data_IF_485196505769
#
_entry.id   IF_485196505769
#
_cell.length_a   1.000
_cell.length_b   1.000
_cell.length_c   1.000
_cell.angle_alpha   90.00
_cell.angle_beta   90.00
_cell.angle_gamma   90.00
#
_symmetry.space_group_name_H-M   'P 1'
#
loop_
_entity.id
_entity.type
_entity.pdbx_description
1 polymer ?
#
# COMPACT_ATOMS: atom_id res chain seq x y z
N UNK A 1 42.21 19.00 -34.29
CA UNK A 1 43.41 18.44 -34.40
C UNK A 1 42.82 17.80 -32.82
N UNK A 2 43.26 18.62 -32.10
CA UNK A 2 43.43 18.66 -29.94
C UNK A 2 41.42 17.85 -29.70
N UNK A 3 40.60 18.30 -30.65
CA UNK A 3 39.37 18.19 -30.20
C UNK A 3 39.06 16.97 -30.93
N UNK A 4 39.55 16.73 -31.87
CA UNK A 4 39.00 15.27 -32.87
C UNK A 4 39.56 14.18 -32.18
N UNK A 5 41.04 14.56 -31.89
CA UNK A 5 42.19 13.05 -30.83
C UNK A 5 41.19 12.80 -29.66
N UNK A 6 40.81 14.00 -28.80
CA UNK A 6 39.98 13.55 -27.74
C UNK A 6 38.27 12.85 -28.05
N UNK A 7 37.90 12.95 -28.80
CA UNK A 7 36.90 12.30 -29.60
C UNK A 7 36.97 10.98 -29.74
N UNK A 8 38.44 10.57 -30.60
CA UNK A 8 38.88 9.95 -30.91
C UNK A 8 39.17 8.78 -29.73
N UNK A 9 39.77 9.28 -28.72
CA UNK A 9 39.67 8.50 -27.45
C UNK A 9 38.72 8.47 -26.97
N UNK A 10 38.07 9.46 -27.33
CA UNK A 10 36.37 8.88 -25.76
C UNK A 10 35.96 7.85 -26.99
N UNK A 11 35.77 7.51 -28.25
CA UNK A 11 34.87 6.97 -28.80
C UNK A 11 35.73 5.25 -28.67
N UNK A 12 36.82 5.08 -28.59
CA UNK A 12 37.82 3.98 -28.68
C UNK A 12 37.15 3.29 -27.19
N UNK A 13 37.32 4.38 -26.10
CA UNK A 13 36.73 4.03 -24.58
C UNK A 13 35.54 3.76 -24.57
N UNK A 14 34.59 4.13 -25.30
CA UNK A 14 33.04 3.85 -25.52
C UNK A 14 32.98 2.33 -26.64
N UNK A 15 33.88 2.52 -27.53
CA UNK A 15 34.03 0.89 -27.77
C UNK A 15 34.59 -0.51 -26.85
N UNK A 16 35.12 -0.01 -25.71
CA UNK A 16 35.95 -0.70 -24.68
C UNK A 16 34.94 -0.98 -23.86
N UNK A 17 34.11 -0.27 -23.91
CA UNK A 17 32.94 -0.60 -22.69
C UNK A 17 31.85 -1.18 -23.52
N UNK A 18 31.00 -1.01 -24.24
CA UNK A 18 30.22 -1.75 -25.24
C UNK A 18 30.52 -3.49 -25.24
N UNK A 19 32.08 -3.28 -25.56
CA UNK A 19 32.65 -5.30 -25.44
C UNK A 19 32.60 -5.76 -23.97
N UNK A 20 32.91 -4.84 -23.29
CA UNK A 20 33.23 -5.24 -22.21
C UNK A 20 31.61 -5.65 -21.16
N UNK A 21 30.50 -4.75 -21.65
CA UNK A 21 29.01 -5.08 -21.48
C UNK A 21 28.82 -6.16 -21.91
N UNK A 22 29.33 -6.92 -23.09
CA UNK A 22 28.86 -7.74 -24.08
C UNK A 22 29.22 -9.02 -23.22
N UNK A 23 30.44 -9.33 -22.58
CA UNK A 23 30.89 -10.03 -22.38
C UNK A 23 30.80 -9.91 -20.29
N UNK A 24 29.83 -9.33 -20.40
CA UNK A 24 29.37 -9.26 -18.41
C UNK A 24 29.90 -8.83 -17.93
N UNK A 25 31.21 -8.00 -18.21
CA UNK A 25 32.22 -7.40 -17.13
C UNK A 25 31.36 -6.28 -16.67
N UNK A 26 30.83 -5.95 -16.50
CA UNK A 26 29.57 -4.09 -16.22
C UNK A 26 30.39 -3.68 -15.47
N UNK A 27 31.10 -3.95 -14.47
CA UNK A 27 32.33 -2.83 -13.64
C UNK A 27 32.87 -1.93 -14.54
N UNK A 28 34.22 -3.00 -15.28
CA UNK A 28 34.52 -2.40 -15.74
C UNK A 28 34.42 -1.72 -17.64
N UNK A 29 33.44 -2.24 -17.87
CA UNK A 29 32.36 -1.27 -18.72
C UNK A 29 32.18 0.10 -18.01
N UNK A 30 31.65 0.22 -17.06
CA UNK A 30 31.11 1.16 -16.55
C UNK A 30 32.37 2.32 -16.25
N UNK A 31 33.64 1.78 -15.91
CA UNK A 31 34.94 2.85 -16.03
C UNK A 31 35.35 2.90 -17.20
N UNK A 32 35.49 2.25 -18.56
CA UNK A 32 35.23 2.64 -19.44
C UNK A 32 34.14 3.54 -20.38
N UNK A 33 33.15 3.78 -19.92
CA UNK A 33 32.07 4.60 -20.44
C UNK A 33 32.59 6.20 -19.45
N UNK A 34 33.65 6.04 -18.38
CA UNK A 34 33.61 7.07 -17.33
C UNK A 34 34.78 8.07 -18.19
N UNK A 35 35.71 6.81 -18.69
CA UNK A 35 36.89 7.59 -19.35
C UNK A 35 36.52 8.37 -20.68
N UNK A 36 35.14 7.27 -21.42
CA UNK A 36 34.87 8.00 -22.61
C UNK A 36 34.63 9.48 -22.61
N UNK A 37 33.24 9.50 -21.65
CA UNK A 37 32.67 10.88 -21.23
C UNK A 37 33.80 12.09 -20.51
N UNK A 38 35.16 11.25 -20.04
CA UNK A 38 36.27 12.58 -19.61
C UNK A 38 36.83 12.60 -20.44
N UNK A 39 36.91 11.85 -21.27
CA UNK A 39 38.14 11.90 -22.98
C UNK A 39 37.16 13.33 -23.54
N UNK A 40 36.02 13.00 -23.82
CA UNK A 40 35.13 13.93 -24.80
C UNK A 40 33.93 13.86 -23.93
N UNK A 41 33.31 15.00 -22.91
CA UNK A 41 32.04 15.56 -22.54
C UNK A 41 31.00 15.23 -23.51
N UNK A 42 31.20 15.01 -25.01
CA UNK A 42 30.11 15.71 -25.86
C UNK A 42 29.64 14.32 -26.77
N UNK A 43 29.88 12.85 -25.90
CA UNK A 43 29.73 11.92 -26.36
C UNK A 43 28.07 11.19 -25.67
N UNK A 44 27.31 11.91 -26.22
CA UNK A 44 25.92 11.23 -26.00
C UNK A 44 25.60 10.04 -25.74
N UNK A 45 26.03 8.81 -26.42
CA UNK A 45 26.42 7.39 -26.27
C UNK A 45 26.74 6.58 -25.18
N UNK A 46 27.84 7.67 -24.48
CA UNK A 46 28.11 7.50 -23.31
C UNK A 46 27.72 7.86 -22.25
N UNK A 47 27.17 9.15 -21.84
CA UNK A 47 26.28 9.32 -21.41
C UNK A 47 25.07 8.49 -21.24
N UNK A 48 24.46 8.21 -22.42
CA UNK A 48 23.30 7.11 -21.73
C UNK A 48 23.72 5.52 -21.39
N UNK A 49 25.17 4.61 -22.00
CA UNK A 49 25.38 3.95 -21.83
C UNK A 49 25.38 3.92 -19.69
N UNK A 50 26.16 5.13 -19.48
CA UNK A 50 25.65 5.16 -17.98
C UNK A 50 24.58 5.52 -16.70
N UNK A 51 23.75 6.62 -18.03
CA UNK A 51 22.04 6.37 -17.07
C UNK A 51 21.63 5.33 -16.89
N UNK A 52 21.58 4.26 -18.26
CA UNK A 52 21.42 3.04 -18.04
C UNK A 52 22.01 2.00 -16.86
N UNK A 53 23.46 2.13 -17.11
CA UNK A 53 23.22 1.31 -16.23
C UNK A 53 23.27 1.83 -14.18
N UNK A 54 23.46 3.48 -14.36
CA UNK A 54 22.53 4.17 -13.34
C UNK A 54 20.94 3.82 -12.57
N UNK A 55 20.66 4.01 -13.86
CA UNK A 55 19.13 3.28 -13.23
C UNK A 55 19.04 2.01 -12.68
N UNK A 56 19.82 0.93 -13.71
CA UNK A 56 19.57 -0.52 -13.23
C UNK A 56 20.23 -0.68 -11.62
N UNK A 57 21.01 -0.04 -11.36
CA UNK A 57 21.89 -0.51 -10.15
C UNK A 57 20.91 1.05 -8.85
N UNK A 58 19.65 1.29 -9.31
CA UNK A 58 19.55 2.10 -8.47
C UNK A 58 19.79 3.48 -7.81
N UNK A 59 21.24 3.87 -8.40
CA UNK A 59 21.68 5.26 -8.66
C UNK A 59 20.66 6.29 -9.28
N UNK A 60 19.33 6.69 -9.21
CA UNK A 60 18.43 7.29 -10.32
C UNK A 60 18.83 8.68 -10.34
N UNK A 61 19.58 9.35 -9.24
CA UNK A 61 19.92 10.63 -9.19
C UNK A 61 21.07 10.73 -10.34
N UNK A 62 21.96 9.60 -9.89
CA UNK A 62 23.34 9.96 -11.43
C UNK A 62 22.40 9.66 -12.77
N UNK A 63 21.45 8.82 -12.73
CA UNK A 63 21.18 8.45 -14.12
C UNK A 63 20.25 9.78 -14.57
N UNK A 64 19.82 10.11 -13.55
CA UNK A 64 18.77 11.76 -14.31
C UNK A 64 20.11 12.08 -14.85
N UNK A 65 20.84 12.82 -14.10
CA UNK A 65 22.24 13.97 -14.50
C UNK A 65 23.40 13.44 -16.26
N UNK A 66 23.03 12.23 -16.03
CA UNK A 66 23.31 11.85 -17.16
C UNK A 66 22.31 11.93 -18.75
N UNK A 67 21.06 11.29 -18.37
CA UNK A 67 20.27 11.57 -19.26
C UNK A 67 19.79 13.18 -19.95
N UNK A 68 20.23 13.73 -18.45
CA UNK A 68 20.00 15.58 -18.55
C UNK A 68 20.84 15.78 -19.79
N UNK A 69 21.96 15.36 -19.50
CA UNK A 69 23.37 15.96 -20.21
C UNK A 69 22.57 15.04 -21.91
N UNK A 70 22.17 14.27 -21.98
CA UNK A 70 22.14 13.62 -23.23
C UNK A 70 20.96 14.62 -23.95
N UNK A 71 19.95 15.00 -22.98
CA UNK A 71 18.62 15.80 -23.69
C UNK A 71 19.43 17.32 -23.68
N UNK A 72 20.17 17.94 -23.34
CA UNK A 72 20.97 19.01 -23.59
C UNK A 72 21.51 18.72 -25.13
N UNK A 73 22.21 18.20 -25.31
CA UNK A 73 23.52 17.62 -26.26
C UNK A 73 22.81 17.17 -27.67
N UNK A 74 21.43 16.40 -27.37
CA UNK A 74 20.68 16.18 -29.05
C UNK A 74 19.16 16.68 -28.74
N UNK A 75 18.79 17.11 -27.31
CA UNK A 75 17.26 17.38 -27.78
C UNK A 75 16.46 16.54 -28.61
N UNK A 76 16.55 15.05 -28.46
CA UNK A 76 15.72 14.20 -29.31
C UNK A 76 14.74 13.53 -28.04
N UNK A 77 13.48 13.26 -28.92
CA UNK A 77 12.46 12.70 -28.53
C UNK A 77 13.22 11.34 -27.29
N UNK A 78 13.77 10.79 -27.83
CA UNK A 78 14.43 9.32 -27.00
C UNK A 78 15.18 10.36 -25.35
N UNK A 79 15.62 11.12 -25.97
CA UNK A 79 16.45 11.92 -25.05
C UNK A 79 15.74 12.49 -23.85
N UNK A 80 14.70 13.08 -24.44
CA UNK A 80 13.72 13.73 -23.32
C UNK A 80 12.78 12.73 -23.13
N UNK A 81 12.30 11.86 -23.42
CA UNK A 81 11.70 10.83 -22.68
C UNK A 81 12.48 10.02 -21.63
N UNK A 82 13.51 9.28 -21.93
CA UNK A 82 14.36 9.10 -20.86
C UNK A 82 14.60 9.80 -19.51
N UNK A 83 14.95 10.92 -19.97
CA UNK A 83 15.11 12.23 -18.78
C UNK A 83 13.75 12.37 -18.12
N UNK A 84 12.58 12.06 -18.73
CA UNK A 84 11.15 12.49 -17.89
C UNK A 84 10.98 10.80 -17.06
N UNK A 85 10.98 9.58 -17.57
CA UNK A 85 11.29 8.12 -17.10
C UNK A 85 11.76 8.44 -15.80
N UNK A 86 13.11 8.72 -15.69
CA UNK A 86 13.66 8.56 -14.92
C UNK A 86 13.73 9.46 -13.36
N UNK A 87 12.99 10.62 -13.84
CA UNK A 87 12.98 11.23 -12.99
C UNK A 87 11.36 11.03 -12.39
N UNK A 88 10.51 10.53 -13.32
CA UNK A 88 8.98 9.89 -12.31
C UNK A 88 9.62 8.88 -11.34
N UNK A 89 10.74 7.99 -12.12
CA UNK A 89 11.14 7.35 -10.15
C UNK A 89 11.78 8.12 -9.20
N UNK A 90 12.24 8.89 -9.30
CA UNK A 90 12.63 9.91 -8.51
C UNK A 90 11.70 10.97 -7.96
N UNK A 91 10.34 10.71 -7.96
CA UNK A 91 9.25 11.41 -7.84
C UNK A 91 9.43 13.06 -7.87
N UNK A 92 10.00 13.23 -9.08
CA UNK A 92 10.51 14.50 -9.84
C UNK A 92 9.22 15.26 -10.23
N UNK A 93 7.55 14.68 -10.56
CA UNK A 93 6.88 15.20 -11.24
C UNK A 93 6.95 16.34 -11.81
N UNK A 94 7.15 17.78 -11.39
CA UNK A 94 7.21 18.78 -12.70
C UNK A 94 7.96 18.37 -13.12
N UNK A 95 9.20 18.44 -13.17
CA UNK A 95 10.69 17.91 -14.17
C UNK A 95 10.40 17.45 -15.34
N UNK A 96 9.85 16.22 -14.72
CA UNK A 96 9.37 15.09 -15.75
C UNK A 96 8.06 15.21 -16.69
N UNK A 97 7.09 15.74 -16.69
CA UNK A 97 6.42 16.81 -16.83
C UNK A 97 7.27 17.87 -18.59
N UNK A 98 8.05 18.52 -17.73
CA UNK A 98 8.57 19.45 -18.48
C UNK A 98 9.61 18.57 -19.63
N UNK A 99 9.74 17.37 -19.29
CA UNK A 99 10.97 16.48 -19.79
C UNK A 99 9.48 15.85 -21.06
N UNK A 100 9.00 15.43 -20.31
CA UNK A 100 7.78 14.78 -21.32
C UNK A 100 6.66 15.68 -22.46
N UNK A 101 6.90 17.36 -22.11
CA UNK A 101 6.05 18.25 -22.92
C UNK A 101 7.15 18.52 -23.81
N UNK A 102 8.45 18.55 -23.74
CA UNK A 102 9.32 18.53 -24.95
C UNK A 102 8.98 17.10 -25.89
N UNK A 103 8.91 16.01 -25.23
CA UNK A 103 8.73 14.74 -26.22
C UNK A 103 7.01 15.41 -27.23
N UNK A 104 5.91 16.08 -26.49
CA UNK A 104 4.78 15.92 -27.36
C UNK A 104 5.28 17.20 -28.39
N UNK A 105 6.07 18.62 -27.68
CA UNK A 105 6.56 19.31 -28.70
C UNK A 105 7.29 18.62 -30.33
N UNK A 106 7.72 17.62 -29.88
CA UNK A 106 8.77 16.96 -31.24
C UNK A 106 7.23 15.72 -31.53
N UNK A 107 6.61 15.14 -30.79
CA UNK A 107 5.93 13.83 -31.20
C UNK A 107 4.70 14.41 -30.88
N UNK A 108 3.62 15.23 -31.09
CA UNK A 108 2.20 15.41 -30.47
C UNK A 108 1.11 14.73 -30.15
N UNK A 109 1.25 13.47 -31.00
CA UNK A 109 0.31 12.54 -30.32
C UNK A 109 0.70 11.19 -29.87
N UNK A 110 1.99 10.92 -29.51
CA UNK A 110 2.99 9.96 -29.19
C UNK A 110 1.83 9.39 -27.58
N UNK A 111 1.44 8.30 -27.71
CA UNK A 111 0.79 7.72 -27.14
C UNK A 111 1.42 7.27 -25.94
N UNK A 112 2.70 6.51 -25.70
CA UNK A 112 3.50 6.39 -24.50
C UNK A 112 3.83 7.92 -23.76
N UNK A 113 4.23 8.81 -24.07
CA UNK A 113 4.14 9.96 -23.43
C UNK A 113 2.85 10.50 -22.82
N UNK A 114 1.63 10.59 -23.38
CA UNK A 114 0.40 10.74 -23.10
C UNK A 114 0.45 10.02 -21.60
N UNK A 115 0.04 8.13 -21.48
CA UNK A 115 0.51 7.66 -21.13
C UNK A 115 1.07 8.00 -19.48
N UNK A 116 2.34 8.53 -19.77
CA UNK A 116 3.45 8.99 -18.86
C UNK A 116 2.52 10.01 -18.13
N UNK A 117 2.65 11.48 -18.65
CA UNK A 117 1.79 12.08 -18.18
C UNK A 117 0.47 12.05 -17.89
N UNK A 118 0.02 10.93 -18.07
CA UNK A 118 -1.82 10.74 -17.33
C UNK A 118 -1.28 9.72 -15.71
N UNK A 119 -0.25 9.29 -16.16
CA UNK A 119 0.03 8.92 -14.40
C UNK A 119 0.46 10.02 -13.85
N UNK A 120 1.36 10.80 -14.26
CA UNK A 120 2.03 11.72 -13.11
C UNK A 120 0.55 12.58 -12.79
N UNK A 121 0.03 12.90 -13.54
CA UNK A 121 -1.70 13.29 -13.09
C UNK A 121 -2.00 12.92 -12.23
N UNK A 122 -2.72 11.52 -12.72
CA UNK A 122 -3.10 10.69 -11.28
C UNK A 122 -2.58 10.47 -9.93
N UNK A 123 -1.17 10.51 -9.97
CA UNK A 123 -0.56 10.53 -9.02
C UNK A 123 -0.40 11.78 -7.97
N UNK A 124 -0.62 13.00 -8.56
CA UNK A 124 -0.57 14.21 -8.12
C UNK A 124 -2.12 14.76 -7.43
N UNK A 125 -2.96 14.05 -8.33
CA UNK A 125 -4.26 13.69 -8.02
C UNK A 125 -5.00 14.95 -9.06
N UNK A 126 -4.58 15.31 -9.85
CA UNK A 126 -4.93 15.89 -10.82
C UNK A 126 -6.08 15.09 -12.19
N UNK A 127 -6.79 14.53 -11.16
CA UNK A 127 -7.52 13.33 -12.00
C UNK A 127 -8.15 14.43 -13.54
N UNK A 128 -8.97 15.36 -13.61
CA UNK A 128 -9.29 15.67 -15.14
C UNK A 128 -8.05 15.93 -15.85
N UNK A 129 -6.59 16.00 -15.63
CA UNK A 129 -5.64 16.54 -16.88
C UNK A 129 -5.48 15.05 -16.93
N UNK A 130 -4.93 14.09 -16.16
CA UNK A 130 -4.70 12.36 -16.22
C UNK A 130 -5.69 11.86 -17.39
N UNK A 131 -7.24 12.09 -17.16
CA UNK A 131 -8.37 11.79 -18.32
C UNK A 131 -8.13 12.53 -19.54
N UNK A 132 -8.07 13.74 -19.68
CA UNK A 132 -7.31 14.15 -21.06
C UNK A 132 -6.11 13.40 -21.73
N UNK A 133 -5.35 13.51 -20.97
CA UNK A 133 -4.19 12.52 -21.56
C UNK A 133 -4.44 11.27 -22.05
N UNK A 134 -4.99 10.67 -21.02
CA UNK A 134 -5.19 9.46 -21.01
C UNK A 134 -6.43 8.77 -22.81
N UNK A 135 -6.74 10.08 -23.44
CA UNK A 135 -7.99 10.16 -24.34
C UNK A 135 -6.88 8.88 -25.68
N UNK A 136 -5.25 9.70 -26.17
CA UNK A 136 -4.39 9.40 -26.76
C UNK A 136 -3.76 8.12 -26.76
N UNK A 137 -3.69 7.18 -25.67
CA UNK A 137 -3.16 6.00 -25.49
C UNK A 137 -4.29 4.99 -25.64
N UNK A 138 -6.14 5.30 -25.59
CA UNK A 138 -6.45 4.89 -25.92
C UNK A 138 -6.54 4.81 -27.40
N UNK A 139 -6.64 5.57 -28.03
CA UNK A 139 -6.94 5.60 -29.48
C UNK A 139 -5.65 4.42 -30.29
N UNK A 140 -4.85 3.89 -29.57
CA UNK A 140 -3.50 2.85 -30.31
C UNK A 140 -3.76 2.20 -29.28
N UNK A 141 -3.82 1.99 -28.14
CA UNK A 141 -4.50 0.40 -27.39
C UNK A 141 -5.71 0.59 -26.79
N UNK A 142 -6.75 0.03 -27.65
CA UNK A 142 -8.21 0.14 -26.96
C UNK A 142 -8.65 -1.01 -26.14
N UNK A 143 -7.99 -2.01 -26.05
CA UNK A 143 -7.86 -3.43 -25.38
C UNK A 143 -7.13 -3.29 -24.02
N UNK A 144 -6.26 -2.30 -23.79
CA UNK A 144 -5.50 -1.89 -22.72
C UNK A 144 -6.19 -1.95 -21.64
N UNK A 145 -6.06 -3.07 -20.99
CA UNK A 145 -7.00 -3.02 -19.10
C UNK A 145 -6.31 -1.92 -18.23
N UNK A 146 -4.96 -1.57 -18.33
CA UNK A 146 -4.21 -0.24 -17.47
C UNK A 146 -4.53 0.66 -17.62
N UNK A 147 -4.77 0.81 -19.34
CA UNK A 147 -5.32 2.19 -19.49
C UNK A 147 -6.95 2.61 -18.75
N UNK A 148 -8.03 1.55 -19.31
CA UNK A 148 -9.31 1.54 -18.74
C UNK A 148 -9.05 1.61 -17.42
N UNK A 149 -8.39 1.03 -16.46
CA UNK A 149 -8.03 0.77 -15.00
C UNK A 149 -7.52 2.36 -14.75
N UNK A 150 -6.42 2.68 -15.39
CA UNK A 150 -6.56 4.43 -14.85
C UNK A 150 -7.89 5.46 -14.90
N UNK A 151 -8.22 5.49 -16.22
CA UNK A 151 -9.41 5.67 -16.67
C UNK A 151 -10.58 5.68 -14.95
N UNK A 152 -10.96 4.05 -15.02
CA UNK A 152 -12.08 4.59 -14.14
C UNK A 152 -11.80 4.76 -12.55
N UNK A 153 -9.99 4.65 -11.77
CA UNK A 153 -9.42 5.13 -10.95
C UNK A 153 -9.34 6.65 -10.70
N UNK A 154 -9.29 7.42 -12.15
CA UNK A 154 -9.32 8.89 -12.24
C UNK A 154 -10.89 9.16 -11.76
N UNK A 155 -12.34 8.61 -12.73
CA UNK A 155 -12.99 9.24 -12.52
C UNK A 155 -13.67 8.84 -11.21
N UNK A 156 -13.20 8.15 -10.17
CA UNK A 156 -13.58 7.46 -9.01
C UNK A 156 -12.98 8.92 -8.15
N UNK A 157 -12.09 9.43 -8.79
CA UNK A 157 -11.02 10.42 -7.64
C UNK A 157 -12.23 11.87 -7.92
N UNK A 158 -12.85 11.79 -8.77
CA UNK A 158 -13.67 12.75 -9.83
C UNK A 158 -14.65 12.51 -8.98
N UNK A 159 -15.15 11.81 -8.35
CA UNK A 159 -16.45 10.98 -7.72
C UNK A 159 -17.65 10.67 -8.85
N UNK A 160 -17.00 10.50 -10.18
CA UNK A 160 -17.90 10.13 -11.04
C UNK A 160 -18.14 8.75 -11.38
N UNK A 161 -19.30 8.39 -10.33
CA UNK A 161 -18.58 6.95 -9.74
C UNK A 161 -19.48 6.27 -11.28
N UNK A 162 -20.15 6.27 -12.02
CA UNK A 162 -20.93 5.75 -13.58
C UNK A 162 -20.08 5.60 -14.30
N UNK A 163 -18.97 6.70 -14.45
CA UNK A 163 -17.79 6.14 -15.44
C UNK A 163 -16.61 5.57 -14.98
N UNK A 164 -16.74 5.32 -13.57
CA UNK A 164 -15.85 5.10 -13.41
C UNK A 164 -16.16 2.98 -13.67
N UNK A 165 -17.09 3.13 -12.67
CA UNK A 165 -17.81 1.62 -13.16
C UNK A 165 -17.96 1.19 -14.53
N UNK A 166 -18.20 1.75 -15.72
CA UNK A 166 -17.66 1.84 -17.04
C UNK A 166 -16.62 1.18 -17.48
N UNK A 167 -15.73 2.81 -17.09
CA UNK A 167 -14.48 1.81 -17.07
C UNK A 167 -13.66 0.70 -16.45
N UNK A 168 -14.17 0.31 -15.58
CA UNK A 168 -13.73 -0.46 -14.58
C UNK A 168 -14.22 -2.15 -15.06
N UNK A 169 -15.76 -1.94 -15.73
CA UNK A 169 -16.20 -3.14 -16.31
C UNK A 169 -15.29 -3.09 -17.94
N UNK A 170 -15.08 -1.87 -18.66
CA UNK A 170 -14.23 -2.57 -19.64
C UNK A 170 -12.67 -3.34 -19.54
N UNK A 171 -11.92 -2.49 -19.02
CA UNK A 171 -10.93 -3.30 -17.73
C UNK A 171 -11.49 -4.71 -17.59
N UNK A 172 -12.17 -5.09 -16.93
CA UNK A 172 -12.49 -6.72 -16.69
C UNK A 172 -12.24 -7.05 -17.55
N UNK A 173 -13.51 -7.01 -18.41
CA UNK A 173 -13.55 -7.49 -20.23
C UNK A 173 -12.57 -7.93 -20.76
N UNK A 174 -11.36 -7.19 -21.12
CA UNK A 174 -10.15 -7.18 -21.21
C UNK A 174 -8.95 -7.83 -20.79
N UNK A 175 -8.62 -7.64 -19.07
CA UNK A 175 -8.52 -8.39 -18.52
C UNK A 175 -8.04 -9.98 -18.30
N UNK A 176 -6.68 -10.23 -18.67
CA UNK A 176 -6.09 -11.45 -19.11
C UNK A 176 -5.11 -12.53 -17.80
N UNK A 177 -5.57 -11.71 -16.56
CA UNK A 177 -4.89 -12.21 -15.31
C UNK A 177 -5.65 -12.18 -14.33
N UNK A 178 -5.23 -13.18 -13.71
CA UNK A 178 -6.54 -13.48 -12.24
C UNK A 178 -6.03 -12.26 -11.43
N UNK A 179 -5.06 -11.48 -11.51
CA UNK A 179 -4.36 -10.69 -10.62
C UNK A 179 -5.03 -8.79 -11.01
N UNK A 180 -4.92 -8.97 -12.60
CA UNK A 180 -5.76 -8.14 -12.89
C UNK A 180 -7.44 -7.54 -12.60
N UNK A 181 -7.98 -9.05 -12.67
CA UNK A 181 -9.64 -8.88 -12.45
C UNK A 181 -9.83 -8.93 -11.23
N UNK A 182 -8.99 -9.13 -10.22
CA UNK A 182 -9.19 -9.11 -8.69
C UNK A 182 -8.64 -7.64 -8.31
N UNK A 183 -7.92 -6.74 -8.72
CA UNK A 183 -7.76 -5.87 -8.84
C UNK A 183 -8.81 -4.90 -9.22
N UNK A 184 -9.61 -5.42 -10.11
CA UNK A 184 -10.73 -4.65 -11.02
C UNK A 184 -11.66 -4.72 -10.17
N UNK A 185 -11.64 -6.13 -9.57
CA UNK A 185 -13.09 -6.08 -8.62
C UNK A 185 -12.99 -5.46 -7.59
N UNK A 186 -12.07 -5.40 -6.90
CA UNK A 186 -11.41 -4.25 -5.38
C UNK A 186 -12.13 -2.71 -6.39
N UNK A 187 -11.50 -2.49 -7.25
CA UNK A 187 -11.81 -0.92 -7.21
C UNK A 187 -13.36 -0.70 -7.82
N UNK A 188 -14.00 -1.84 -8.83
CA UNK A 188 -15.46 -1.68 -8.43
C UNK A 188 -16.36 -1.67 -7.10
N UNK A 189 -15.53 -2.43 -6.26
CA UNK A 189 -16.03 -2.63 -4.53
C UNK A 189 -15.70 -1.22 -4.27
N UNK A 190 -14.50 -0.63 -4.35
CA UNK A 190 -14.71 0.40 -3.94
C UNK A 190 -15.39 1.91 -4.30
N UNK A 191 -15.78 1.89 -6.21
CA UNK A 191 -17.35 2.71 -6.23
C UNK A 191 -18.71 2.34 -5.31
N UNK A 192 -18.97 0.86 -5.10
CA UNK A 192 -20.14 0.92 -4.33
C UNK A 192 -20.02 0.85 -3.26
N UNK A 193 -19.01 1.28 -2.87
CA UNK A 193 -18.85 1.85 -1.14
C UNK A 193 -18.97 3.27 -1.08
N UNK A 194 -18.32 4.09 -1.97
CA UNK A 194 -18.25 5.54 -2.18
C UNK A 194 -19.56 5.66 -2.24
N UNK A 195 -21.05 5.17 -3.16
CA UNK A 195 -21.84 5.10 -3.83
C UNK A 195 -22.75 5.18 -2.48
N UNK A 196 -22.42 4.53 -1.33
CA UNK A 196 -23.10 4.55 -0.27
C UNK A 196 -23.25 5.77 0.30
N UNK A 197 -22.58 6.47 0.00
CA UNK A 197 -22.22 8.16 0.80
C UNK A 197 -22.87 9.13 0.31
N UNK A 198 -23.72 10.00 0.32
CA UNK A 198 -23.82 11.40 0.24
C UNK A 198 -22.46 12.11 -0.07
N UNK A 199 -21.99 12.52 1.52
CA UNK A 199 -20.92 12.87 1.58
C UNK A 199 -19.94 12.08 2.98
N UNK A 200 -18.79 11.94 2.48
CA UNK A 200 -17.62 11.33 3.73
C UNK A 200 -17.94 11.93 4.73
N UNK A 201 -17.70 12.19 5.67
CA UNK A 201 -17.81 12.83 6.77
C UNK A 201 -16.95 12.93 7.91
N UNK A 202 -16.25 11.57 7.56
CA UNK A 202 -15.57 11.13 9.09
C UNK A 202 -14.51 10.41 8.42
N UNK A 203 -13.24 9.84 8.87
CA UNK A 203 -12.34 9.79 9.20
C UNK A 203 -12.81 7.68 8.76
N UNK A 204 -14.13 7.75 9.33
CA UNK A 204 -14.29 6.56 9.61
C UNK A 204 -15.05 5.98 7.97
N UNK A 205 -15.63 7.28 7.61
CA UNK A 205 -16.27 6.85 6.03
C UNK A 205 -15.70 7.25 5.40
N UNK A 206 -14.42 7.16 5.19
CA UNK A 206 -13.47 7.58 4.10
C UNK A 206 -12.90 6.06 4.22
N UNK A 207 -11.76 5.31 5.48
CA UNK A 207 -11.46 4.18 5.19
C UNK A 207 -12.14 3.18 5.24
N UNK A 208 -13.78 3.58 5.47
CA UNK A 208 -14.71 2.41 4.54
C UNK A 208 -14.91 2.34 3.69
N UNK A 209 -15.12 3.64 2.89
CA UNK A 209 -15.55 3.73 1.42
C UNK A 209 -14.18 3.30 0.45
N UNK A 210 -12.95 3.46 0.85
CA UNK A 210 -11.56 3.55 -0.15
C UNK A 210 -11.07 1.73 0.31
N UNK A 211 -11.23 1.76 1.47
CA UNK A 211 -10.44 0.05 2.07
C UNK A 211 -11.90 -0.89 2.16
N UNK A 212 -12.65 -0.66 2.65
CA UNK A 212 -13.64 -1.46 3.19
C UNK A 212 -13.41 -1.98 4.81
N UNK A 213 -12.49 -0.82 5.61
CA UNK A 213 -11.79 -1.52 6.89
C UNK A 213 -12.99 -1.39 8.17
N UNK A 214 -13.14 -1.98 8.96
CA UNK A 214 -14.49 -1.98 10.16
C UNK A 214 -13.55 -0.72 10.88
N UNK A 215 -13.67 0.71 11.25
CA UNK A 215 -12.85 1.28 12.27
C UNK A 215 -13.93 1.51 13.21
N UNK A 216 -13.34 0.45 14.51
CA UNK A 216 -13.66 0.58 15.74
C UNK A 216 -13.96 2.05 16.46
N UNK A 217 -12.61 2.58 16.56
CA UNK A 217 -12.37 3.61 17.67
C UNK A 217 -12.75 2.94 18.86
N UNK A 218 -12.56 4.00 20.14
CA UNK A 218 -12.00 3.67 21.55
C UNK A 218 -13.00 4.39 22.67
N UNK A 219 -12.69 4.56 23.93
CA UNK A 219 -13.32 5.02 24.81
C UNK A 219 -13.05 7.17 24.32
N UNK A 220 -12.49 7.16 24.32
CA UNK A 220 -12.16 8.66 23.75
C UNK A 220 -13.21 9.38 22.39
N UNK A 221 -14.39 8.38 21.60
CA UNK A 221 -14.83 8.51 20.84
C UNK A 221 -16.68 8.06 21.16
N UNK A 222 -17.34 8.49 20.15
CA UNK A 222 -18.53 7.99 20.09
C UNK A 222 -18.62 6.44 18.70
N UNK A 223 -17.68 6.35 18.64
CA UNK A 223 -17.59 4.80 17.66
C UNK A 223 -18.20 5.30 16.37
N UNK A 224 -18.74 6.77 16.33
CA UNK A 224 -19.21 6.54 14.98
C UNK A 224 -18.41 7.86 14.30
N UNK A 225 -18.16 8.79 15.01
CA UNK A 225 -17.44 10.30 14.60
C UNK A 225 -15.82 10.03 15.52
N UNK A 226 -14.91 9.07 14.87
CA UNK A 226 -13.59 8.33 15.33
C UNK A 226 -12.63 9.90 14.69
N UNK A 227 -11.85 10.30 15.40
CA UNK A 227 -10.96 11.19 15.32
C UNK A 227 -9.57 10.81 15.06
N UNK A 228 -8.98 11.30 14.36
CA UNK A 228 -7.06 11.09 13.95
C UNK A 228 -6.09 11.27 15.48
N UNK A 229 -5.70 10.81 15.70
CA UNK A 229 -4.68 11.33 17.19
C UNK A 229 -3.41 11.19 16.58
N UNK A 230 -2.51 12.21 17.61
CA UNK A 230 -1.28 11.86 17.48
C UNK A 230 -0.33 10.87 17.90
N UNK A 231 -0.57 10.50 19.14
CA UNK A 231 0.10 9.36 20.26
C UNK A 231 -1.17 8.91 20.93
N UNK A 232 -1.27 7.22 21.36
CA UNK A 232 -2.42 6.57 21.50
C UNK A 232 -2.09 5.39 22.44
N UNK A 233 -1.74 5.97 23.91
CA UNK A 233 -1.78 4.65 24.94
C UNK A 233 -2.70 4.30 25.23
N UNK A 234 -3.19 2.72 24.86
CA UNK A 234 -4.42 2.13 25.75
C UNK A 234 -4.18 2.30 27.26
N UNK A 235 -5.47 2.46 27.70
CA UNK A 235 -5.86 2.14 28.57
C UNK A 235 -7.09 0.67 28.65
N UNK A 236 -6.68 -0.06 30.03
CA UNK A 236 -7.61 -1.30 29.99
C UNK A 236 -8.88 -0.57 29.68
N UNK A 237 -9.63 -0.14 30.37
CA UNK A 237 -10.95 0.47 30.02
C UNK A 237 -10.88 0.78 28.88
N UNK A 238 -10.13 1.74 27.80
CA UNK A 238 -10.43 1.91 26.43
C UNK A 238 -10.24 0.71 25.58
N UNK A 239 -9.35 -0.15 26.11
CA UNK A 239 -9.46 -1.62 25.21
C UNK A 239 -10.98 -2.40 25.63
N UNK A 240 -11.69 -2.11 26.80
CA UNK A 240 -12.93 -2.61 26.76
C UNK A 240 -14.11 -2.23 26.08
N UNK A 241 -13.78 -0.52 25.90
CA UNK A 241 -14.90 -0.26 25.25
C UNK A 241 -14.63 -0.72 23.49
N UNK A 242 -13.14 -0.67 23.15
CA UNK A 242 -13.06 -0.92 21.84
C UNK A 242 -13.58 -2.36 21.73
N UNK A 243 -13.20 -3.31 22.50
CA UNK A 243 -13.50 -4.88 22.22
C UNK A 243 -15.46 -4.78 22.24
N UNK A 244 -15.73 -4.31 23.04
CA UNK A 244 -17.22 -4.17 23.53
C UNK A 244 -17.61 -4.59 21.80
N UNK A 245 -17.47 -3.30 21.33
CA UNK A 245 -17.63 -2.89 19.72
C UNK A 245 -17.21 -4.19 18.90
N UNK A 246 -16.01 -4.25 19.19
CA UNK A 246 -15.85 -5.82 18.22
C UNK A 246 -16.79 -6.98 18.16
N UNK A 247 -17.29 -7.20 19.49
CA UNK A 247 -17.94 -8.32 20.14
C UNK A 247 -19.11 -7.95 19.46
N UNK A 248 -20.14 -6.80 19.69
CA UNK A 248 -20.84 -6.62 19.55
C UNK A 248 -21.46 -6.84 17.71
N UNK A 249 -20.52 -6.04 16.70
CA UNK A 249 -20.37 -6.47 15.62
C UNK A 249 -20.47 -7.73 15.31
N UNK A 250 -19.27 -8.23 15.72
CA UNK A 250 -19.34 -9.86 15.67
C UNK A 250 -20.43 -10.99 15.37
N UNK A 251 -21.20 -10.54 16.58
CA UNK A 251 -22.26 -11.04 17.11
C UNK A 251 -23.93 -11.10 16.50
N UNK A 252 -23.80 -9.48 15.51
CA UNK A 252 -24.48 -9.01 14.71
C UNK A 252 -24.28 -9.17 13.53
N UNK A 253 -22.97 -9.39 13.15
CA UNK A 253 -22.93 -10.32 11.50
C UNK A 253 -22.91 -11.55 11.12
N UNK A 254 -22.33 -11.43 9.98
CA UNK A 254 -22.21 -12.60 9.49
C UNK A 254 -20.51 -13.59 9.78
N UNK A 255 -20.15 -12.65 10.36
CA UNK A 255 -18.77 -13.49 11.12
C UNK A 255 -18.57 -14.46 11.51
N UNK A 256 -18.09 -15.84 10.51
CA UNK A 256 -17.94 -16.81 11.54
C UNK A 256 -16.69 -17.37 11.75
N UNK A 257 -15.34 -16.87 12.44
CA UNK A 257 -14.38 -17.27 12.97
C UNK A 257 -14.25 -18.88 13.58
N UNK A 258 -13.67 -19.72 13.15
CA UNK A 258 -13.21 -21.14 13.94
C UNK A 258 -12.22 -20.97 14.80
N UNK A 259 -11.20 -19.54 14.57
CA UNK A 259 -9.83 -19.96 15.09
C UNK A 259 -9.57 -18.47 15.49
N UNK A 260 -9.21 -17.95 16.62
CA UNK A 260 -8.12 -17.22 16.94
C UNK A 260 -6.59 -17.29 16.68
N UNK A 261 -6.03 -16.25 15.77
CA UNK A 261 -4.46 -16.07 15.74
C UNK A 261 -3.88 -15.10 16.08
N UNK A 262 -2.57 -15.52 17.38
CA UNK A 262 -1.99 -14.44 17.93
C UNK A 262 -0.53 -14.11 16.76
N UNK A 263 -0.67 -13.13 16.44
CA UNK A 263 0.39 -12.63 15.45
C UNK A 263 1.66 -12.39 16.12
N UNK A 264 1.74 -11.69 17.70
CA UNK A 264 2.84 -11.80 17.78
C UNK A 264 3.05 -12.14 19.45
N UNK A 265 4.15 -11.88 19.98
CA UNK A 265 4.43 -12.35 21.64
C UNK A 265 3.59 -11.00 22.40
N UNK A 266 3.49 -10.09 21.76
CA UNK A 266 2.80 -8.72 22.63
C UNK A 266 1.42 -8.92 22.33
N UNK A 267 1.04 -9.38 21.46
CA UNK A 267 -0.54 -9.59 21.45
C UNK A 267 -1.21 -10.69 22.26
N UNK A 268 -0.22 -11.64 22.72
CA UNK A 268 -0.70 -12.87 23.39
C UNK A 268 -1.91 -12.77 24.92
N UNK A 269 -1.84 -11.29 25.67
CA UNK A 269 -2.73 -10.94 26.48
C UNK A 269 -3.82 -10.71 26.03
N UNK A 270 -4.20 -9.92 24.40
CA UNK A 270 -5.42 -9.57 24.04
C UNK A 270 -5.71 -10.75 23.39
N UNK A 271 -5.25 -11.75 22.55
CA UNK A 271 -5.39 -13.15 21.87
C UNK A 271 -6.08 -14.16 22.81
N UNK A 272 -5.51 -14.25 24.66
CA UNK A 272 -5.88 -14.76 25.23
C UNK A 272 -7.63 -14.27 25.70
N UNK A 273 -7.73 -12.65 25.93
CA UNK A 273 -8.98 -12.31 26.32
C UNK A 273 -10.12 -12.26 24.97
N UNK A 274 -9.56 -12.32 24.30
CA UNK A 274 -10.70 -12.53 23.03
C UNK A 274 -11.37 -13.85 23.00
N UNK A 275 -10.23 -14.79 22.84
CA UNK A 275 -10.54 -16.41 23.16
C UNK A 275 -11.53 -17.09 23.91
N UNK A 276 -11.48 -16.36 25.47
CA UNK A 276 -12.45 -16.09 26.34
C UNK A 276 -13.77 -15.61 26.06
N UNK A 277 -13.88 -14.63 25.84
CA UNK A 277 -14.89 -13.35 25.35
C UNK A 277 -15.90 -13.64 24.16
N UNK A 278 -14.84 -14.53 23.07
CA UNK A 278 -15.68 -14.97 21.61
C UNK A 278 -15.81 -16.32 21.62
N UNK A 279 -15.05 -16.66 22.83
CA UNK A 279 -15.48 -18.34 22.67
C UNK A 279 -15.14 -19.72 21.55
N UNK A 280 -13.54 -18.48 20.97
CA UNK A 280 -12.90 -19.32 19.80
C UNK A 280 -11.38 -19.84 20.46
N UNK A 281 -11.37 -21.06 19.72
CA UNK A 281 -9.63 -21.16 20.62
C UNK A 281 -8.85 -20.73 19.38
N UNK A 282 -8.01 -20.25 20.47
CA UNK A 282 -6.39 -19.98 20.07
C UNK A 282 -6.00 -20.95 19.63
N UNK A 283 -4.85 -21.09 17.94
CA UNK A 283 -4.28 -22.09 17.58
C UNK A 283 -3.76 -21.58 16.78
N UNK A 284 -1.99 -21.90 16.88
CA UNK A 284 -1.45 -21.60 16.10
C UNK A 284 -1.23 -21.58 14.68
N UNK A 285 -0.46 -21.18 13.74
CA UNK A 285 -0.86 -20.95 12.15
C UNK A 285 -0.35 -22.74 11.79
N UNK A 286 -0.01 -23.54 12.29
CA UNK A 286 -0.09 -25.12 12.11
C UNK A 286 -0.89 -25.88 12.32
N UNK A 287 -2.20 -25.45 13.26
CA UNK A 287 -2.82 -26.05 13.19
C UNK A 287 -4.22 -25.41 12.81
N UNK A 288 -4.03 -24.93 11.75
CA UNK A 288 -5.25 -24.09 10.88
C UNK A 288 -5.54 -25.16 9.92
N UNK A 289 -6.53 -25.82 8.54
CA UNK A 289 -7.03 -26.23 7.85
C UNK A 289 -7.69 -25.02 6.94
N UNK A 290 -7.51 -25.49 5.66
CA UNK A 290 -8.06 -24.32 4.95
C UNK A 290 -9.48 -24.14 4.71
N UNK A 291 -10.31 -25.08 5.42
CA UNK A 291 -12.10 -25.10 6.02
C UNK A 291 -11.84 -23.99 7.52
N UNK A 292 -10.91 -23.32 8.13
CA UNK A 292 -10.84 -22.68 9.07
C UNK A 292 -11.37 -21.28 8.80
N UNK A 293 -11.72 -20.38 9.74
CA UNK A 293 -11.58 -18.99 9.16
C UNK A 293 -11.40 -18.16 10.50
N UNK A 294 -9.62 -17.65 10.28
CA UNK A 294 -9.05 -17.59 11.43
C UNK A 294 -9.27 -15.77 11.62
N UNK A 295 -9.31 -15.53 13.00
CA UNK A 295 -9.44 -14.06 13.00
C UNK A 295 -7.58 -13.71 13.51
N UNK A 296 -7.13 -13.00 13.13
CA UNK A 296 -5.83 -12.94 13.60
C UNK A 296 -5.76 -11.52 14.41
N UNK A 297 -5.59 -11.56 15.58
CA UNK A 297 -4.98 -10.34 16.44
C UNK A 297 -3.94 -9.63 16.25
N UNK A 298 -4.03 -8.29 16.31
CA UNK A 298 -2.63 -7.49 17.01
C UNK A 298 -2.83 -6.64 17.50
N UNK A 299 -1.95 -6.38 18.45
CA UNK A 299 -2.26 -5.91 19.78
C UNK A 299 -2.14 -3.97 19.66
N UNK A 300 -0.36 -4.34 19.38
CA UNK A 300 -0.05 -2.45 18.89
C UNK A 300 0.84 -2.79 17.35
N UNK A 301 0.49 -2.49 15.92
CA UNK A 301 1.24 -3.01 15.33
C UNK A 301 2.34 -2.05 14.95
N UNK A 302 3.38 -1.55 14.57
CA UNK A 302 4.43 -0.98 14.66
C UNK A 302 4.50 -0.95 12.84
N UNK A 303 4.95 -2.21 12.28
CA UNK A 303 5.14 -2.36 11.09
C UNK A 303 4.25 -3.65 9.89
N UNK A 304 3.74 -3.27 9.28
CA UNK A 304 3.04 -3.54 7.92
C UNK A 304 3.72 -5.09 7.73
N UNK A 305 4.89 -5.11 7.95
CA UNK A 305 5.60 -6.35 7.36
C UNK A 305 4.94 -7.83 8.56
N UNK A 306 4.79 -7.32 9.52
CA UNK A 306 4.59 -8.38 10.44
C UNK A 306 3.01 -8.70 9.78
N UNK A 307 1.99 -7.86 9.72
CA UNK A 307 0.81 -8.62 9.33
C UNK A 307 0.83 -8.92 7.40
N UNK A 308 1.42 -8.89 6.70
CA UNK A 308 2.03 -9.29 5.39
C UNK A 308 2.41 -10.39 5.31
N UNK A 309 3.67 -10.81 6.20
CA UNK A 309 4.03 -12.12 6.86
C UNK A 309 3.33 -13.25 7.38
N UNK A 310 2.29 -12.22 8.13
CA UNK A 310 1.24 -13.60 8.81
C UNK A 310 0.31 -13.81 7.61
N UNK A 311 -0.15 -12.94 7.15
CA UNK A 311 -0.99 -13.16 6.18
C UNK A 311 -0.08 -14.10 5.43
N UNK A 312 0.34 -14.07 4.72
CA UNK A 312 1.35 -14.89 3.75
C UNK A 312 1.02 -16.82 4.02
N UNK A 313 1.10 -16.59 5.33
CA UNK A 313 1.68 -17.92 6.22
C UNK A 313 0.12 -18.74 6.68
N UNK A 314 -1.24 -17.84 6.42
CA UNK A 314 -2.11 -18.46 6.96
C UNK A 314 -2.80 -19.11 5.59
N UNK A 315 -3.40 -20.70 5.40
CA UNK A 315 -3.96 -21.34 4.85
C UNK A 315 -5.00 -21.59 4.57
N UNK A 316 -6.17 -20.21 4.98
CA UNK A 316 -7.40 -19.79 5.25
C UNK A 316 -8.29 -18.72 5.03
N UNK A 317 -9.01 -18.58 4.83
CA UNK A 317 -9.88 -17.45 4.57
C UNK A 317 -9.28 -16.73 6.13
N UNK A 318 -9.03 -15.12 6.07
CA UNK A 318 -8.66 -14.67 7.36
C UNK A 318 -9.26 -13.52 7.76
N UNK A 319 -9.29 -12.90 8.76
CA UNK A 319 -9.69 -11.39 9.19
C UNK A 319 -8.91 -10.88 10.19
N UNK A 320 -8.19 -9.83 9.52
CA UNK A 320 -7.48 -9.21 10.63
C UNK A 320 -8.15 -7.85 11.56
N UNK A 321 -7.29 -7.93 13.08
CA UNK A 321 -8.50 -7.63 14.28
C UNK A 321 -7.24 -6.74 14.29
N UNK A 322 -6.65 -5.37 14.60
CA UNK A 322 -5.30 -4.51 15.15
C UNK A 322 -6.14 -3.34 16.05
N UNK A 323 -5.92 -3.67 17.48
CA UNK A 323 -6.60 -3.19 18.27
C UNK A 323 -5.94 -1.22 18.34
N UNK A 324 -4.45 -1.31 17.72
CA UNK A 324 -3.80 -0.29 17.45
C UNK A 324 -3.28 -0.25 16.40
N UNK A 325 -2.86 1.21 15.34
CA UNK A 325 -2.28 0.53 14.31
C UNK A 325 -2.06 2.23 14.54
N UNK A 326 -0.64 2.10 13.66
CA UNK A 326 0.67 3.53 13.60
C UNK A 326 1.08 3.78 11.88
N UNK A 327 0.84 2.97 11.76
CA UNK A 327 1.53 2.92 9.95
C UNK A 327 0.99 3.42 9.15
N UNK A 328 -0.63 3.89 8.85
CA UNK A 328 -1.41 4.60 7.58
C UNK A 328 -0.79 5.30 7.08
N UNK A 329 0.32 6.21 7.76
CA UNK A 329 0.78 7.47 6.64
C UNK A 329 1.58 6.75 5.96
N UNK A 330 2.53 5.64 6.33
CA UNK A 330 3.67 5.07 5.61
C UNK A 330 3.23 3.55 4.82
N UNK A 331 2.24 2.94 5.11
CA UNK A 331 2.05 1.86 4.23
C UNK A 331 -0.15 2.11 3.33
N UNK A 332 -0.09 1.30 2.64
CA UNK A 332 -1.30 0.87 1.93
C UNK A 332 -2.15 -0.39 2.72
N UNK A 333 -1.29 -0.86 3.05
CA UNK A 333 -1.67 -2.52 3.83
C UNK A 333 -2.52 -2.00 5.12
N UNK A 334 -3.44 -2.56 5.07
CA UNK A 334 -4.48 -2.26 6.62
C UNK A 334 -4.86 -3.34 6.73
N UNK A 335 -5.26 -4.02 8.08
CA UNK A 335 -5.98 -4.66 8.68
C UNK A 335 -7.21 -4.27 8.27
N UNK A 336 -8.61 -5.09 8.75
CA UNK A 336 -9.64 -5.68 8.19
C UNK A 336 -10.51 -4.77 9.05
N UNK A 337 -10.26 -4.57 9.99
CA UNK A 337 -10.84 -4.48 11.55
C UNK A 337 -9.77 -3.49 12.31
N UNK A 338 -9.80 -2.54 12.84
CA UNK A 338 -8.82 -1.42 13.69
C UNK A 338 -10.02 -0.89 14.58
N UNK A 339 -8.98 -0.82 15.85
CA UNK A 339 -9.23 -0.14 16.79
C UNK A 339 -9.50 1.01 16.56
N UNK A 340 -7.93 1.67 17.12
CA UNK A 340 -7.80 3.31 17.06
C UNK A 340 -6.31 3.21 15.84
N UNK A 341 -6.74 4.48 14.87
CA UNK A 341 -5.38 4.89 14.47
C UNK A 341 -4.48 6.06 15.22
N UNK A 342 -3.08 6.05 15.23
CA UNK A 342 -2.25 6.69 15.43
C UNK A 342 -1.12 7.27 14.89
N UNK A 343 -1.07 8.55 14.61
CA UNK A 343 -0.13 9.15 13.77
C UNK A 343 1.78 8.94 14.18
N UNK A 344 1.72 8.97 15.58
CA UNK A 344 3.16 8.54 16.39
C UNK A 344 2.76 6.84 17.40
N UNK A 345 3.18 7.22 18.48
CA UNK A 345 3.15 5.98 19.08
C UNK A 345 2.13 5.19 19.67
N UNK A 346 1.77 4.03 19.28
CA UNK A 346 1.04 3.27 19.66
C UNK A 346 1.31 2.37 20.74
N UNK A 347 0.86 2.10 22.11
CA UNK A 347 1.19 1.42 22.81
C UNK A 347 0.12 0.82 23.75
N UNK A 348 -0.05 -0.54 24.60
CA UNK A 348 -1.09 -1.33 25.10
C UNK A 348 -0.36 -1.35 27.40
N UNK A 349 -1.00 -1.51 27.86
CA UNK A 349 -0.80 -1.39 29.61
C UNK A 349 0.21 -2.23 29.72
N UNK A 350 0.39 -3.36 28.99
CA UNK A 350 1.11 -4.84 29.51
C UNK A 350 2.39 -4.77 28.88
N UNK A 351 2.77 -3.71 27.99
CA UNK A 351 4.08 -3.66 26.72
C UNK A 351 5.08 -3.12 27.91
N UNK A 352 5.21 -2.32 28.79
CA UNK A 352 6.50 -2.60 28.86
C UNK A 352 6.86 -3.13 30.38
N UNK A 353 6.12 -3.83 31.07
CA UNK A 353 6.21 -5.08 31.43
C UNK A 353 7.02 -6.20 30.94
N UNK A 354 6.38 -6.70 29.75
CA UNK A 354 6.67 -7.68 28.78
C UNK A 354 8.03 -7.54 28.01
N UNK A 355 8.46 -6.33 27.67
CA UNK A 355 9.69 -5.71 27.31
C UNK A 355 10.74 -5.98 28.47
N UNK A 356 10.61 -5.25 30.04
CA UNK A 356 11.51 -5.26 30.95
C UNK A 356 12.21 -6.93 31.37
N UNK A 357 11.08 -7.64 30.82
CA UNK A 357 11.02 -9.58 31.35
C UNK A 357 11.84 -10.12 30.59
N UNK A 358 11.59 -9.45 28.80
CA UNK A 358 12.68 -10.38 28.37
C UNK A 358 13.76 -9.99 28.21
N UNK A 359 14.45 -8.44 28.64
CA UNK A 359 15.33 -7.85 28.69
C UNK A 359 16.04 -8.55 30.04
N UNK A 360 15.12 -9.06 30.71
CA UNK A 360 16.00 -8.93 32.16
C UNK A 360 16.24 -10.39 31.84
N UNK A 361 16.02 -11.37 30.67
CA UNK A 361 15.71 -12.69 30.46
C UNK A 361 15.18 -13.41 31.56
N UNK A 362 13.90 -13.34 31.68
CA UNK A 362 13.13 -13.90 32.93
C UNK A 362 13.18 -14.80 32.52
N UNK A 363 12.43 -16.08 33.36
CA UNK A 363 11.92 -16.96 33.30
C UNK A 363 10.73 -17.52 32.69
N UNK A 364 10.63 -18.14 31.91
CA UNK A 364 9.45 -18.70 30.91
C UNK A 364 7.79 -18.46 31.70
N UNK A 365 7.92 -19.28 32.92
CA UNK A 365 6.76 -19.02 33.83
C UNK A 365 6.24 -17.55 34.53
N UNK A 366 7.33 -16.75 34.92
CA UNK A 366 7.24 -15.29 35.05
C UNK A 366 6.74 -14.57 33.90
N UNK A 367 6.85 -14.88 32.64
CA UNK A 367 6.38 -14.65 31.44
C UNK A 367 4.89 -14.49 31.16
N UNK A 368 4.38 -15.89 31.54
CA UNK A 368 3.44 -16.88 31.29
C UNK A 368 2.49 -15.76 32.41
N UNK A 369 2.79 -15.55 33.93
CA UNK A 369 1.96 -14.82 35.08
C UNK A 369 2.10 -13.54 34.55
N UNK A 370 2.76 -12.97 33.74
CA UNK A 370 2.56 -11.72 33.09
C UNK A 370 1.28 -11.44 32.21
N UNK A 371 1.64 -12.26 31.41
CA UNK A 371 0.56 -12.61 29.88
C UNK A 371 -1.26 -13.22 31.02
N UNK A 372 -1.30 -14.03 31.77
CA UNK A 372 -2.06 -14.40 32.28
C UNK A 372 -2.69 -13.23 32.97
N UNK A 373 -2.28 -12.13 33.81
CA UNK A 373 -2.83 -11.29 34.86
C UNK A 373 -3.05 -10.32 33.55
N UNK A 374 -2.16 -9.84 32.78
CA UNK A 374 -2.48 -8.81 32.00
C UNK A 374 -3.83 -9.31 31.10
N UNK A 375 -4.22 -10.84 30.60
CA UNK A 375 -5.37 -11.12 30.17
C UNK A 375 -7.12 -11.04 30.82
N UNK A 376 -6.24 -11.37 32.34
CA UNK A 376 -7.82 -11.25 33.73
C UNK A 376 -8.11 -9.81 33.50
N UNK A 377 -7.12 -9.04 33.33
CA UNK A 377 -7.31 -6.89 33.37
C UNK A 377 -8.17 -6.77 31.90
N UNK A 378 -8.20 -7.73 30.49
CA UNK A 378 -8.64 -7.27 29.51
C UNK A 378 -10.14 -7.80 29.99
N UNK A 379 -10.13 -8.81 30.36
CA UNK A 379 -11.92 -9.77 30.30
C UNK A 379 -12.88 -8.93 31.39
N UNK A 380 -11.77 -8.53 32.42
CA UNK A 380 -12.36 -7.55 33.46
C UNK A 380 -12.88 -6.11 33.20
N UNK A 381 -11.97 -5.93 32.04
CA UNK A 381 -12.79 -4.32 31.91
C UNK A 381 -13.55 -4.30 30.69
N UNK A 382 -13.45 -5.28 30.39
CA UNK A 382 -14.63 -5.49 29.22
C UNK A 382 -16.11 -6.00 29.94
N UNK A 383 -16.19 -6.23 31.23
CA UNK A 383 -17.12 -6.35 32.20
C UNK A 383 -17.73 -5.47 32.28
N UNK A 384 -16.44 -4.56 32.88
CA UNK A 384 -16.32 -3.05 34.08
C UNK A 384 -16.77 -2.29 33.34
N UNK A 385 -16.29 -1.73 32.27
CA UNK A 385 -16.81 -0.61 31.38
C UNK A 385 -18.09 -0.33 30.89
N UNK A 386 -18.24 0.68 31.38
CA UNK A 386 -19.65 1.03 30.88
C UNK A 386 -20.54 1.21 29.19
N UNK A 387 -21.02 0.36 29.04
CA UNK A 387 -21.81 -0.09 27.86
C UNK A 387 -21.84 0.99 27.14
N UNK A 388 -21.19 0.96 25.92
CA UNK A 388 -21.02 2.19 24.73
C UNK A 388 -22.32 2.64 24.57
N UNK A 389 -23.23 3.74 24.81
CA UNK A 389 -24.74 4.29 23.92
C UNK A 389 -24.95 3.95 22.83
N UNK A 390 -23.71 4.44 22.05
CA UNK A 390 -24.05 4.22 20.65
C UNK A 390 -23.93 2.80 19.87
N UNK A 391 -23.41 1.53 21.03
CA UNK A 391 -23.21 0.65 20.39
C UNK A 391 -23.98 -0.41 18.88
N UNK A 392 -25.59 0.49 19.39
CA UNK A 392 -26.79 -0.06 18.24
C UNK A 392 -26.73 0.66 17.09
N UNK A 393 -25.94 1.56 17.17
CA UNK A 393 -25.67 2.98 15.84
C UNK A 393 -24.81 2.29 14.98
N UNK A 394 -23.37 1.66 15.92
CA UNK A 394 -22.10 1.05 15.15
C UNK A 394 -22.52 0.13 15.09
N UNK A 395 -23.10 -0.37 15.40
CA UNK A 395 -23.77 -1.95 14.79
C UNK A 395 -24.46 -1.55 13.13
N UNK A 396 -25.01 -0.98 13.22
CA UNK A 396 -26.35 -0.87 12.45
C UNK A 396 -25.88 0.31 11.06
N UNK A 397 -24.57 0.79 11.45
CA UNK A 397 -23.88 1.11 10.31
C UNK A 397 -23.05 0.26 9.39
N UNK A 398 -22.43 -0.69 9.92
CA UNK A 398 -21.74 -1.59 9.11
C UNK A 398 -22.24 -2.74 9.09
N UNK A 399 -23.81 -3.04 9.59
CA UNK A 399 -24.46 -4.38 8.78
C UNK A 399 -26.16 -3.88 8.04
N UNK A 400 -26.54 -2.76 8.13
CA UNK A 400 -27.37 -2.15 7.41
C UNK A 400 -27.31 -1.32 6.42
N UNK A 401 -26.55 0.10 6.76
CA UNK A 401 -26.29 1.30 6.25
C UNK A 401 -24.81 0.84 5.05
N UNK A 402 -24.34 0.55 5.78
CA UNK A 402 -22.96 0.13 4.67
C UNK A 402 -22.46 -1.52 4.33
N UNK A 403 -22.97 -1.61 3.52
CA UNK A 403 -23.17 -3.42 3.38
C UNK A 403 -22.23 -3.88 2.37
N UNK A 404 -21.49 -3.03 1.73
CA UNK A 404 -20.57 -3.41 0.85
C UNK A 404 -18.94 -3.79 1.41
N UNK A 405 -19.55 -3.88 2.84
CA UNK A 405 -18.07 -4.31 3.63
C UNK A 405 -17.56 -5.50 3.62
N UNK A 406 -16.08 -5.33 2.73
CA UNK A 406 -15.39 -6.82 2.50
C UNK A 406 -14.25 -7.34 3.34
N UNK A 407 -15.18 -8.11 4.55
CA UNK A 407 -13.73 -8.61 5.37
C UNK A 407 -13.27 -10.20 4.79
N UNK A 408 -13.60 -10.82 3.69
CA UNK A 408 -13.86 -12.01 3.32
C UNK A 408 -13.17 -11.81 1.30
N UNK A 409 -12.19 -10.93 1.21
CA UNK A 409 -11.30 -10.52 0.02
C UNK A 409 -10.78 -12.37 0.17
N UNK A 410 -10.49 -12.69 1.07
CA UNK A 410 -10.29 -14.32 0.67
C UNK A 410 -11.08 -15.20 0.70
N UNK A 411 -12.86 -14.73 0.38
CA UNK A 411 -13.36 -16.37 -0.15
C UNK A 411 -13.40 -16.39 -1.33
N UNK A 412 -12.66 -16.04 -2.12
CA UNK A 412 -12.56 -16.31 -3.57
C UNK A 412 -11.39 -17.28 -3.56
N UNK A 413 -11.77 -18.75 -4.36
CA UNK A 413 -10.49 -19.73 -4.45
C UNK A 413 -9.37 -18.81 -5.51
N UNK A 414 -8.55 -18.88 -5.34
CA UNK A 414 -7.46 -19.05 -6.22
C UNK A 414 -7.58 -19.43 -6.98
N UNK A 415 -8.56 -19.49 -8.23
CA UNK A 415 -8.94 -20.34 -9.13
C UNK A 415 -7.53 -20.83 -9.83
N UNK A 416 -7.40 -22.03 -9.83
CA UNK A 416 -6.02 -22.89 -10.52
C UNK A 416 -5.89 -22.49 -11.80
#
# INVERSE_FOLDING_TARGET
MLDETKREEGLRHLQRGLALERANRIEEAVDAYRHAVACYPHLREAHNALGFYYQRSGLLAKAAEEFRTVASLEGSFLAYFNLGYILVELDRYEEALDAFQRCLNLEPEDSATHLEMGYIHFWRGDFSQALSHLQHPLRSYPEDWEIHNLIGRSQLGLRNYDEAMLSFGRALMVANTALAQGTLLDNITMVERHREFRHLNSVKDQVYAQDGVVYLGSAQDDGLKVGEVQDYHFTYPDIGTTLQRLIALHQSSRWQFSALVCADTLTRPLANALSQLLHLPLRSVKELHADDRALVVMAAAREAELLMLTMERIPCPMTSFCLGLNWMRHSKVLPDVIGITAHGACSVPWEPELRRLRADGAPAATVTRCVDQATEQIVQAVRETPLDSNLPRQVRYYTRTHRRLNLSAHDQPLVP
#
